data_IF_800646979967
#
_entry.id   IF_800646979967
#
_cell.length_a   1.000
_cell.length_b   1.000
_cell.length_c   1.000
_cell.angle_alpha   90.00
_cell.angle_beta   90.00
_cell.angle_gamma   90.00
#
_symmetry.space_group_name_H-M   'P 1'
#
loop_
_entity.id
_entity.type
_entity.pdbx_description
1 polymer ?
#
# COMPACT_ATOMS: atom_id res chain seq x y z
N UNK A 1 13.25 9.29 21.70
CA UNK A 1 11.94 10.09 20.74
C UNK A 1 12.77 10.99 19.73
N UNK A 2 14.11 10.70 19.46
CA UNK A 2 15.03 11.49 17.98
C UNK A 2 14.97 10.65 16.75
N UNK A 3 14.76 8.98 17.05
CA UNK A 3 14.91 8.35 15.93
C UNK A 3 13.61 7.97 15.51
N UNK A 4 12.17 8.28 15.84
CA UNK A 4 11.39 7.83 15.43
C UNK A 4 10.80 9.05 13.68
N UNK A 5 11.28 9.92 14.16
CA UNK A 5 11.36 11.36 13.60
C UNK A 5 11.96 11.24 12.04
N UNK A 6 13.08 9.99 11.88
CA UNK A 6 13.86 10.15 10.60
C UNK A 6 13.46 8.93 9.78
N UNK A 7 12.78 8.07 10.38
CA UNK A 7 12.52 6.46 9.74
C UNK A 7 11.01 6.88 8.93
N UNK A 8 10.46 7.94 9.56
CA UNK A 8 8.72 8.62 9.31
C UNK A 8 9.15 9.11 7.83
N UNK A 9 9.77 10.07 7.87
CA UNK A 9 10.78 11.16 7.07
C UNK A 9 10.85 9.88 5.80
N UNK A 10 11.70 8.96 5.98
CA UNK A 10 11.61 8.14 4.92
C UNK A 10 11.37 8.11 4.26
N UNK A 11 9.85 7.01 4.83
CA UNK A 11 8.59 5.98 4.31
C UNK A 11 8.01 7.56 3.38
N UNK A 12 7.54 8.66 4.48
CA UNK A 12 7.01 9.31 3.72
C UNK A 12 8.00 10.09 2.20
N UNK A 13 9.15 9.91 2.06
CA UNK A 13 9.67 9.98 0.80
C UNK A 13 9.60 9.12 -0.27
N UNK A 14 9.63 7.91 0.38
CA UNK A 14 9.35 6.60 -0.70
C UNK A 14 8.26 6.88 -0.98
N UNK A 15 6.66 7.18 -0.16
CA UNK A 15 5.69 6.91 -0.82
C UNK A 15 5.39 7.98 -1.83
N UNK A 16 6.36 9.31 -1.62
CA UNK A 16 6.23 10.51 -2.28
C UNK A 16 6.91 10.08 -3.67
N UNK A 17 7.68 9.33 -3.85
CA UNK A 17 8.48 8.90 -5.44
C UNK A 17 7.02 8.03 -6.18
N UNK A 18 6.83 7.26 -5.01
CA UNK A 18 5.77 5.96 -5.65
C UNK A 18 4.32 7.34 -6.55
N UNK A 19 3.79 7.99 -5.70
CA UNK A 19 3.01 8.92 -6.34
C UNK A 19 3.31 10.01 -7.51
N UNK A 20 4.60 10.51 -7.90
CA UNK A 20 4.86 11.14 -9.31
C UNK A 20 5.74 9.91 -10.03
N UNK A 21 5.33 9.00 -10.01
CA UNK A 21 5.65 7.81 -11.27
C UNK A 21 4.25 8.19 -12.36
N UNK A 22 4.96 7.92 -13.25
CA UNK A 22 4.11 8.36 -14.80
C UNK A 22 2.84 7.22 -14.64
N UNK A 23 1.71 7.85 -15.06
CA UNK A 23 0.92 6.56 -15.00
C UNK A 23 0.85 5.54 -15.90
N UNK A 24 1.23 5.80 -17.22
CA UNK A 24 2.01 4.14 -18.27
C UNK A 24 2.92 3.56 -17.75
N UNK A 25 4.07 3.90 -16.18
CA UNK A 25 4.65 2.81 -15.77
C UNK A 25 3.99 1.99 -14.62
N UNK A 26 3.19 2.71 -13.92
CA UNK A 26 2.34 2.32 -12.63
C UNK A 26 2.08 0.99 -12.75
N UNK A 27 1.35 0.56 -14.00
CA UNK A 27 0.60 -0.62 -14.42
C UNK A 27 1.31 -1.46 -15.26
N UNK A 28 2.70 -1.53 -15.50
CA UNK A 28 3.78 -2.48 -16.17
C UNK A 28 3.96 -3.80 -15.48
N UNK A 29 2.93 -4.88 -16.31
CA UNK A 29 3.51 -6.17 -15.81
C UNK A 29 4.58 -6.80 -15.61
N UNK A 30 4.86 -7.67 -14.65
CA UNK A 30 6.58 -7.63 -14.70
C UNK A 30 6.98 -8.58 -16.17
N UNK A 31 6.01 -9.21 -16.75
CA UNK A 31 6.12 -10.33 -18.25
C UNK A 31 6.62 -9.32 -19.28
N UNK A 32 6.26 -7.73 -19.37
CA UNK A 32 6.35 -7.14 -20.34
C UNK A 32 7.80 -6.68 -20.34
N UNK A 33 8.11 -6.15 -18.90
CA UNK A 33 9.46 -5.56 -18.76
C UNK A 33 10.14 -7.00 -18.97
N UNK A 34 10.31 -7.94 -18.72
CA UNK A 34 11.37 -8.93 -18.84
C UNK A 34 11.26 -9.09 -20.35
N UNK A 35 9.96 -9.15 -21.32
CA UNK A 35 9.82 -9.70 -22.75
C UNK A 35 10.86 -8.25 -23.19
N UNK A 36 10.43 -6.93 -23.10
CA UNK A 36 11.15 -5.93 -23.59
C UNK A 36 12.86 -5.80 -22.98
N UNK A 37 13.11 -6.26 -22.03
CA UNK A 37 14.66 -5.72 -21.61
C UNK A 37 15.63 -7.26 -22.43
N UNK A 38 14.84 -8.50 -22.25
CA UNK A 38 15.76 -9.63 -22.90
C UNK A 38 15.61 -8.99 -24.35
N UNK A 39 15.13 -8.92 -25.35
CA UNK A 39 14.98 -8.36 -26.34
C UNK A 39 15.65 -6.97 -26.94
N UNK A 40 16.00 -6.10 -25.88
CA UNK A 40 17.56 -5.02 -26.02
C UNK A 40 18.08 -5.26 -25.62
N UNK A 41 18.53 -6.42 -25.09
CA UNK A 41 19.88 -7.63 -24.79
C UNK A 41 19.84 -8.66 -25.56
N UNK A 42 18.80 -8.71 -26.88
CA UNK A 42 19.19 -9.66 -27.81
C UNK A 42 19.27 -10.89 -27.20
N UNK A 43 19.03 -11.71 -25.63
CA UNK A 43 18.80 -12.41 -25.67
C UNK A 43 17.92 -13.35 -25.95
N UNK A 44 17.66 -14.55 -26.67
CA UNK A 44 16.79 -15.53 -26.48
C UNK A 44 16.17 -15.57 -25.30
N UNK A 45 14.73 -16.57 -25.53
CA UNK A 45 14.04 -17.22 -24.09
C UNK A 45 15.23 -18.31 -23.56
N UNK A 46 15.59 -18.94 -24.70
CA UNK A 46 16.23 -20.35 -24.47
C UNK A 46 17.75 -19.54 -23.42
N UNK A 47 18.63 -18.67 -24.02
CA UNK A 47 20.05 -18.42 -23.41
C UNK A 47 19.53 -17.64 -21.99
N UNK A 48 17.97 -16.73 -21.80
CA UNK A 48 17.98 -16.26 -20.50
C UNK A 48 17.42 -17.22 -19.57
N UNK A 49 16.54 -18.40 -20.12
CA UNK A 49 16.18 -19.52 -19.44
C UNK A 49 17.44 -20.29 -18.98
N UNK A 50 18.77 -20.90 -19.81
CA UNK A 50 19.52 -21.39 -19.38
C UNK A 50 20.89 -20.61 -18.25
N UNK A 51 20.44 -19.29 -18.32
CA UNK A 51 20.90 -18.33 -17.03
C UNK A 51 20.73 -19.15 -15.59
N UNK A 52 19.09 -18.95 -16.10
CA UNK A 52 18.33 -18.89 -14.68
C UNK A 52 18.21 -20.48 -14.14
N UNK A 53 18.91 -21.64 -15.07
CA UNK A 53 18.69 -22.84 -14.35
C UNK A 53 17.27 -23.78 -14.76
N UNK A 54 16.28 -23.05 -15.64
CA UNK A 54 15.40 -23.27 -16.12
C UNK A 54 15.24 -23.69 -17.34
N UNK A 55 13.86 -24.01 -17.89
CA UNK A 55 13.59 -25.13 -18.88
C UNK A 55 12.82 -23.51 -19.88
N UNK A 56 13.35 -23.43 -21.19
CA UNK A 56 13.03 -22.46 -21.98
C UNK A 56 10.91 -22.55 -22.18
N UNK A 57 10.47 -23.86 -21.87
CA UNK A 57 8.86 -23.38 -21.81
C UNK A 57 8.29 -23.03 -20.66
N UNK A 58 9.11 -22.95 -19.40
CA UNK A 58 8.95 -22.43 -18.58
C UNK A 58 9.16 -20.68 -18.68
N UNK A 59 10.16 -20.73 -19.30
CA UNK A 59 10.67 -19.02 -19.42
C UNK A 59 9.31 -18.41 -20.43
N UNK A 60 9.37 -19.66 -21.42
CA UNK A 60 7.79 -18.65 -22.33
C UNK A 60 6.67 -18.85 -21.86
N UNK A 61 6.24 -19.74 -20.51
CA UNK A 61 5.03 -19.51 -20.20
C UNK A 61 5.05 -18.16 -19.15
N UNK A 62 6.13 -18.10 -18.48
CA UNK A 62 6.53 -16.46 -17.63
C UNK A 62 6.32 -15.38 -18.30
N UNK A 63 6.76 -15.09 -19.99
CA UNK A 63 6.77 -13.98 -20.55
C UNK A 63 5.18 -13.94 -21.59
N UNK A 64 4.68 -14.70 -21.84
CA UNK A 64 3.20 -14.99 -21.52
C UNK A 64 2.23 -14.73 -20.66
N UNK A 65 2.34 -14.79 -19.36
CA UNK A 65 1.53 -14.45 -18.37
C UNK A 65 0.55 -15.71 -18.33
N UNK A 66 0.90 -16.43 -18.84
CA UNK A 66 0.47 -18.12 -18.22
C UNK A 66 0.77 -18.69 -16.58
N UNK A 67 2.00 -18.25 -16.53
CA UNK A 67 2.68 -18.55 -14.59
C UNK A 67 2.97 -17.01 -14.64
N UNK A 68 2.75 -16.80 -13.27
CA UNK A 68 3.44 -15.59 -12.35
C UNK A 68 4.97 -16.28 -12.18
N UNK A 69 5.97 -15.69 -11.93
CA UNK A 69 7.39 -16.44 -11.40
C UNK A 69 7.37 -15.89 -9.51
N UNK A 70 8.12 -16.48 -8.78
CA UNK A 70 7.98 -15.92 -7.63
C UNK A 70 9.40 -14.67 -7.77
N UNK A 71 8.49 -13.87 -6.38
CA UNK A 71 9.45 -12.94 -6.32
C UNK A 71 11.45 -13.18 -6.27
N UNK A 72 11.46 -14.08 -6.21
CA UNK A 72 13.00 -14.78 -6.43
C UNK A 72 13.37 -15.38 -7.42
N UNK A 73 12.61 -16.02 -8.48
CA UNK A 73 12.85 -16.04 -9.79
C UNK A 73 12.66 -14.72 -10.57
N UNK A 74 11.90 -13.37 -10.24
CA UNK A 74 12.06 -12.23 -10.64
C UNK A 74 12.99 -11.23 -10.47
N UNK A 75 13.55 -11.39 -9.15
CA UNK A 75 14.82 -10.89 -8.75
C UNK A 75 16.22 -11.26 -9.80
N UNK A 76 16.24 -12.58 -9.78
CA UNK A 76 17.06 -13.24 -10.23
C UNK A 76 17.40 -13.10 -12.08
N UNK A 77 16.01 -13.28 -12.47
CA UNK A 77 15.82 -12.33 -14.21
C UNK A 77 16.22 -11.12 -13.59
N UNK A 78 16.27 -10.33 -13.46
CA UNK A 78 16.61 -8.92 -13.40
C UNK A 78 18.06 -9.09 -13.50
N UNK A 79 18.61 -9.30 -12.13
CA UNK A 79 20.04 -9.79 -11.46
C UNK A 79 21.09 -10.12 -13.36
N UNK A 80 20.37 -10.97 -14.12
CA UNK A 80 21.10 -11.70 -14.86
C UNK A 80 21.37 -10.44 -16.31
N UNK A 81 20.29 -9.68 -16.18
CA UNK A 81 20.01 -8.41 -17.46
C UNK A 81 20.90 -7.51 -16.22
N UNK A 82 21.07 -7.35 -15.24
CA UNK A 82 22.01 -6.10 -14.62
C UNK A 82 21.19 -5.22 -14.77
N UNK A 83 20.08 -5.49 -13.92
CA UNK A 83 19.26 -4.51 -13.24
C UNK A 83 18.41 -4.53 -12.10
N UNK A 84 19.21 -3.56 -11.24
CA UNK A 84 18.15 -4.07 -9.17
C UNK A 84 16.85 -4.05 -9.69
N UNK A 85 16.44 -5.03 -8.62
CA UNK A 85 15.55 -4.95 -8.58
C UNK A 85 15.03 -4.78 -7.30
N UNK A 86 13.72 -3.67 -7.22
CA UNK A 86 13.38 -2.87 -6.21
C UNK A 86 12.11 -2.75 -6.23
N UNK A 87 11.60 -2.58 -4.90
CA UNK A 87 10.03 -2.26 -5.20
C UNK A 87 9.72 -1.19 -4.71
N UNK A 88 9.00 -0.66 -5.67
CA UNK A 88 7.99 0.61 -5.39
C UNK A 88 6.65 0.76 -4.55
N UNK A 89 6.33 0.91 -3.52
CA UNK A 89 4.70 1.60 -2.79
C UNK A 89 4.11 2.75 -3.58
N UNK A 90 3.40 2.92 -4.23
CA UNK A 90 2.50 3.95 -5.02
C UNK A 90 1.21 3.33 -3.90
N UNK A 91 1.31 4.45 -3.22
CA UNK A 91 0.19 5.29 -2.11
C UNK A 91 -1.17 5.68 -2.91
N UNK A 92 -2.44 5.09 -2.65
CA UNK A 92 -3.47 5.04 -3.08
C UNK A 92 -4.12 7.38 -1.96
N UNK A 93 -3.54 6.95 -0.88
CA UNK A 93 -3.92 7.83 0.46
C UNK A 93 -2.62 7.64 0.78
N UNK A 94 -2.55 8.59 1.12
CA UNK A 94 -1.10 8.93 2.21
C UNK A 94 -1.04 8.53 3.57
N UNK A 95 -0.57 7.91 4.33
CA UNK A 95 -0.42 7.26 5.32
C UNK A 95 -1.34 8.36 6.95
N UNK A 96 -0.56 9.43 6.68
CA UNK A 96 -1.44 10.59 7.35
C UNK A 96 -2.98 10.98 7.19
N UNK A 97 -3.40 10.84 6.12
CA UNK A 97 -4.66 11.08 5.86
C UNK A 97 -5.41 9.87 5.61
N UNK A 98 -4.89 8.63 5.71
CA UNK A 98 -5.44 7.62 5.79
C UNK A 98 -5.70 7.08 7.53
N UNK A 99 -5.52 7.79 8.24
CA UNK A 99 -4.94 7.58 9.58
C UNK A 99 -6.38 8.62 10.17
N UNK A 100 -5.94 9.85 9.40
CA UNK A 100 -7.21 10.74 9.79
C UNK A 100 -8.80 10.14 9.95
N UNK A 101 -8.73 9.36 8.70
CA UNK A 101 -9.63 8.91 8.07
C UNK A 101 -10.77 7.97 8.95
N UNK A 102 -9.34 6.89 8.98
CA UNK A 102 -9.95 5.88 10.04
C UNK A 102 -10.23 6.66 11.77
N UNK A 103 -9.68 7.35 11.84
CA UNK A 103 -9.88 7.65 13.48
C UNK A 103 -11.28 8.89 13.30
N UNK A 104 -11.44 9.23 12.36
CA UNK A 104 -13.17 9.54 12.04
C UNK A 104 -14.68 8.47 11.75
N UNK A 105 -14.11 7.35 11.50
CA UNK A 105 -14.35 6.35 11.43
C UNK A 105 -14.93 6.11 12.54
N UNK A 106 -13.68 5.69 13.55
CA UNK A 106 -13.33 5.39 15.06
C UNK A 106 -14.79 6.46 15.84
N UNK A 107 -14.50 7.12 15.63
CA UNK A 107 -14.99 8.71 16.53
C UNK A 107 -16.84 8.59 16.07
N UNK A 108 -16.99 8.17 15.14
CA UNK A 108 -18.31 8.45 14.63
C UNK A 108 -19.33 6.96 15.06
N UNK A 109 -18.24 5.82 15.16
CA UNK A 109 -19.07 4.41 15.77
C UNK A 109 -18.96 4.85 16.95
N UNK A 110 -18.05 5.53 17.76
CA UNK A 110 -18.09 5.61 19.15
C UNK A 110 -19.36 6.68 20.14
N UNK A 111 -19.62 7.46 19.02
CA UNK A 111 -20.43 8.13 19.27
C UNK A 111 -21.69 7.70 18.76
N UNK A 112 -21.63 7.16 17.55
CA UNK A 112 -23.17 5.88 17.13
C UNK A 112 -23.59 5.25 18.60
N UNK A 113 -22.85 4.82 18.96
CA UNK A 113 -22.61 3.91 20.72
C UNK A 113 -23.40 4.56 21.61
N UNK A 114 -22.58 5.73 21.86
CA UNK A 114 -23.04 6.71 23.25
C UNK A 114 -24.50 6.98 22.71
N UNK A 115 -24.36 7.47 21.32
CA UNK A 115 -26.44 8.31 21.42
C UNK A 115 -26.96 7.26 21.48
N UNK A 116 -26.80 6.01 21.17
CA UNK A 116 -27.68 4.74 20.73
C UNK A 116 -27.70 4.30 22.39
N UNK A 117 -27.01 4.25 23.61
CA UNK A 117 -27.03 4.08 24.91
C UNK A 117 -27.82 5.87 26.10
N UNK A 118 -27.51 6.79 25.10
CA UNK A 118 -27.68 8.36 25.36
C UNK A 118 -29.59 8.46 24.85
N UNK A 119 -29.76 7.67 24.04
CA UNK A 119 -31.38 7.69 23.97
C UNK A 119 -32.56 7.03 24.56
N UNK A 120 -31.97 6.48 25.66
CA UNK A 120 -32.39 5.71 26.61
C UNK A 120 -32.93 7.17 27.76
N UNK A 121 -31.72 8.22 27.37
CA UNK A 121 -32.15 9.21 28.60
C UNK A 121 -32.96 11.00 28.39
N UNK A 122 -33.17 10.84 27.05
CA UNK A 122 -34.30 12.12 26.69
C UNK A 122 -33.12 13.02 26.32
N UNK A 123 -31.98 12.64 26.07
CA UNK A 123 -31.02 14.32 25.91
C UNK A 123 -30.26 14.04 24.54
N UNK A 124 -30.72 14.39 23.50
CA UNK A 124 -30.43 14.59 21.68
C UNK A 124 -29.04 15.86 21.90
N UNK A 125 -27.77 15.94 21.77
CA UNK A 125 -27.91 17.27 21.11
C UNK A 125 -27.69 17.57 19.99
N UNK A 126 -27.73 19.17 19.66
CA UNK A 126 -28.10 19.93 18.68
C UNK A 126 -26.87 19.80 17.34
N UNK A 127 -27.26 19.38 16.41
CA UNK A 127 -26.76 18.81 14.95
C UNK A 127 -24.94 19.58 15.52
N UNK A 128 -25.16 20.85 15.32
CA UNK A 128 -23.31 21.51 15.53
C UNK A 128 -23.06 21.23 16.92
N UNK A 129 -23.44 20.74 18.07
CA UNK A 129 -22.81 20.36 19.21
C UNK A 129 -22.40 18.49 19.16
N UNK A 130 -22.83 17.81 18.24
CA UNK A 130 -22.74 16.76 17.79
C UNK A 130 -21.50 16.19 16.73
N UNK A 131 -20.73 17.61 15.80
CA UNK A 131 -19.98 18.46 15.06
C UNK A 131 -18.20 18.17 15.82
N UNK A 132 -18.64 18.93 16.97
CA UNK A 132 -17.91 19.58 18.07
C UNK A 132 -17.27 18.29 18.82
N UNK A 133 -17.87 17.79 19.47
CA UNK A 133 -18.10 15.93 20.01
C UNK A 133 -17.22 14.75 18.94
N UNK A 134 -17.43 15.07 18.00
CA UNK A 134 -16.86 14.01 17.01
C UNK A 134 -15.51 14.69 16.48
N UNK A 135 -15.12 16.14 16.46
CA UNK A 135 -13.76 16.51 16.31
C UNK A 135 -13.19 16.58 17.51
N UNK A 136 -13.34 16.22 18.57
CA UNK A 136 -12.92 15.93 20.10
C UNK A 136 -12.63 14.72 19.91
N UNK A 137 -13.50 13.61 19.81
CA UNK A 137 -12.96 12.31 19.60
C UNK A 137 -11.92 11.80 18.64
N UNK A 138 -12.57 12.19 17.40
CA UNK A 138 -11.10 12.36 16.55
C UNK A 138 -9.68 12.29 17.15
N UNK A 139 -9.98 14.03 17.85
CA UNK A 139 -8.24 14.61 18.12
C UNK A 139 -8.16 13.90 19.42
N UNK A 140 -8.90 12.81 20.21
CA UNK A 140 -8.53 12.40 21.23
C UNK A 140 -7.27 10.83 20.91
N UNK A 141 -8.33 10.36 19.74
CA UNK A 141 -7.58 9.44 18.78
C UNK A 141 -6.45 9.49 18.69
N UNK A 142 -6.62 10.12 17.95
CA UNK A 142 -4.85 10.67 16.84
C UNK A 142 -4.05 11.12 17.94
N UNK A 143 -3.96 11.54 19.28
CA UNK A 143 -3.15 11.86 20.30
C UNK A 143 -2.93 10.61 21.41
N UNK A 144 -3.62 9.38 21.12
CA UNK A 144 -3.68 7.94 22.24
C UNK A 144 -2.59 7.24 21.44
N UNK A 145 -1.78 7.08 20.22
CA UNK A 145 -1.09 5.78 19.50
C UNK A 145 -2.37 4.89 19.51
N UNK A 146 -3.36 4.37 19.08
CA UNK A 146 -3.55 3.21 19.82
C UNK A 146 -3.81 2.55 18.93
N UNK A 147 -4.07 1.63 19.08
CA UNK A 147 -4.54 0.06 18.26
C UNK A 147 -5.81 0.84 17.50
N UNK A 148 -6.66 0.91 18.56
CA UNK A 148 -7.77 0.83 18.90
C UNK A 148 -8.89 1.72 17.14
N UNK A 149 -8.14 2.27 16.66
CA UNK A 149 -8.35 2.80 15.58
C UNK A 149 -8.73 2.25 14.49
N UNK A 150 -8.15 0.89 14.55
CA UNK A 150 -8.40 0.03 13.78
C UNK A 150 -8.86 -1.26 13.95
N UNK A 151 -9.46 -1.51 15.54
CA UNK A 151 -9.98 -1.74 16.00
C UNK A 151 -11.48 -1.91 15.93
N UNK A 152 -11.90 -1.48 14.95
CA UNK A 152 -13.30 -0.70 15.16
C UNK A 152 -14.55 -1.83 13.74
N UNK A 153 -15.05 -3.14 14.84
CA UNK A 153 -15.00 -3.95 14.36
C UNK A 153 -16.89 -3.70 13.01
N UNK A 154 -16.30 -4.24 12.08
CA UNK A 154 -17.15 -4.13 10.89
C UNK A 154 -18.46 -5.30 10.92
N UNK A 155 -19.13 -4.91 11.89
CA UNK A 155 -20.68 -5.49 11.70
C UNK A 155 -21.26 -4.47 10.91
#
# INVERSE_FOLDING_TARGET
MKQLNSEQKYIDKILKIGMKLPEDVKNVESKVLISLLRKRLRMTQTVLAKKLGISQAYMAKIESGKITPSLSILAKIFEIMKCSFSIILIPEIMPDELLKKQALKAAKQNLKYIAGTMSLEDQLPKEQNMQDLLIEEQNRLLKSNTSKIWEINND
#
